data_IF_560132076596
#
_entry.id   IF_560132076596
#
_cell.length_a   1.000
_cell.length_b   1.000
_cell.length_c   1.000
_cell.angle_alpha   90.00
_cell.angle_beta   90.00
_cell.angle_gamma   90.00
#
_symmetry.space_group_name_H-M   'P 1'
#
loop_
_entity.id
_entity.type
_entity.pdbx_description
1 polymer ?
#
# COMPACT_ATOMS: atom_id res chain seq x y z
N UNK A 1 -13.07 -5.17 -9.40
CA UNK A 1 -12.42 -5.05 -10.14
C UNK A 1 -11.35 -6.12 -10.18
N UNK A 2 -10.41 -6.02 -11.33
CA UNK A 2 -10.08 -7.10 -11.60
C UNK A 2 -8.81 -6.79 -11.23
N UNK A 3 -7.63 -8.05 -11.40
CA UNK A 3 -6.41 -8.21 -10.90
C UNK A 3 -5.54 -7.07 -10.96
N UNK A 4 -5.38 -7.01 -12.52
CA UNK A 4 -4.87 -6.07 -13.25
C UNK A 4 -5.39 -4.54 -13.37
N UNK A 5 -6.31 -4.05 -12.91
CA UNK A 5 -6.61 -2.72 -12.57
C UNK A 5 -6.38 -2.33 -10.80
N UNK A 6 -6.05 -3.67 -10.68
CA UNK A 6 -5.51 -3.13 -9.25
C UNK A 6 -4.43 -3.13 -9.01
N UNK A 7 -3.57 -3.87 -9.21
CA UNK A 7 -2.06 -3.94 -9.27
C UNK A 7 -1.47 -2.59 -10.48
N UNK A 8 -2.27 -2.06 -11.70
CA UNK A 8 -1.89 -0.67 -12.01
C UNK A 8 -2.04 0.48 -10.81
N UNK A 9 -3.25 0.38 -10.51
CA UNK A 9 -3.30 1.47 -8.94
C UNK A 9 -2.42 1.41 -8.38
N UNK A 10 -2.26 -0.07 -7.42
CA UNK A 10 -1.12 -0.02 -6.76
C UNK A 10 0.55 0.52 -7.21
N UNK A 11 0.58 0.52 -8.34
CA UNK A 11 2.15 0.63 -9.26
C UNK A 11 1.95 2.24 -9.38
N UNK A 12 0.84 3.06 -9.43
CA UNK A 12 0.68 4.48 -9.29
C UNK A 12 1.12 4.95 -7.93
N UNK A 13 0.46 4.59 -6.94
CA UNK A 13 0.18 4.56 -5.34
C UNK A 13 2.13 4.81 -5.17
N UNK A 14 2.77 3.49 -5.56
CA UNK A 14 4.02 3.48 -5.36
C UNK A 14 5.03 4.29 -6.09
N UNK A 15 4.62 4.63 -7.44
CA UNK A 15 5.61 6.22 -7.82
C UNK A 15 5.39 7.45 -7.24
N UNK A 16 3.83 7.28 -6.47
CA UNK A 16 3.41 9.12 -5.79
C UNK A 16 4.35 8.80 -4.42
N UNK A 17 4.26 7.62 -3.56
CA UNK A 17 5.17 7.06 -2.49
C UNK A 17 6.60 7.74 -3.04
N UNK A 18 6.90 7.52 -3.71
CA UNK A 18 8.55 7.27 -4.34
C UNK A 18 9.17 8.92 -4.06
N UNK A 19 8.31 9.46 -4.79
CA UNK A 19 8.76 11.33 -4.54
C UNK A 19 9.03 11.66 -2.78
N UNK A 20 8.22 10.85 -1.80
CA UNK A 20 8.52 11.41 -0.47
C UNK A 20 9.50 10.87 0.25
N UNK A 21 9.55 9.02 -0.28
CA UNK A 21 10.44 8.40 0.39
C UNK A 21 11.60 7.29 -0.20
N UNK A 22 12.72 7.50 0.32
CA UNK A 22 13.46 7.01 -0.22
C UNK A 22 13.56 5.74 -1.39
N UNK A 23 13.94 5.83 -2.15
CA UNK A 23 14.06 4.30 -3.10
C UNK A 23 14.53 3.41 -2.06
N UNK A 24 15.55 3.27 -1.79
CA UNK A 24 15.50 2.29 -0.93
C UNK A 24 14.50 1.32 0.61
N UNK A 25 13.97 2.71 0.77
CA UNK A 25 12.92 2.10 1.72
C UNK A 25 11.80 2.18 0.70
N UNK A 26 11.46 2.20 -0.28
CA UNK A 26 10.27 2.18 -1.02
C UNK A 26 10.57 0.23 -1.69
N UNK A 27 11.63 -0.04 -1.68
CA UNK A 27 12.39 -1.21 -2.33
C UNK A 27 12.30 -2.15 -1.00
N UNK A 28 12.84 -1.73 0.04
CA UNK A 28 12.75 -3.17 0.91
C UNK A 28 11.05 -2.70 1.81
N UNK A 29 10.24 -2.10 1.62
CA UNK A 29 9.36 -2.04 2.41
C UNK A 29 8.09 -1.93 1.49
N UNK A 30 7.96 -1.21 0.70
CA UNK A 30 6.47 -1.28 0.12
C UNK A 30 6.23 -1.91 -0.99
N UNK A 31 7.49 -2.50 -1.62
CA UNK A 31 7.76 -3.48 -2.70
C UNK A 31 6.96 -4.56 -2.45
N UNK A 32 7.49 -5.00 -1.12
CA UNK A 32 6.28 -6.33 -1.24
C UNK A 32 5.62 -6.39 -1.00
N UNK A 33 4.76 -5.06 -0.63
CA UNK A 33 3.51 -5.43 -0.33
C UNK A 33 2.83 -5.91 -1.19
N UNK A 34 1.51 -6.58 -1.23
CA UNK A 34 1.11 -7.18 -2.48
C UNK A 34 -0.61 -6.62 -1.89
N UNK A 35 -0.93 -5.51 -3.01
CA UNK A 35 -2.36 -5.38 -2.87
C UNK A 35 -3.39 -5.98 -3.08
N UNK A 36 -4.10 -6.69 -2.32
CA UNK A 36 -5.55 -7.87 -2.03
C UNK A 36 -6.78 -7.18 -2.67
N UNK A 37 -7.18 -6.29 -2.61
CA UNK A 37 -8.89 -5.58 -2.85
C UNK A 37 -8.41 -4.16 -2.72
N UNK A 38 -9.59 -3.49 -3.16
CA UNK A 38 -10.44 -2.01 -3.63
C UNK A 38 -11.02 -1.57 -4.28
N UNK A 39 -12.04 -0.77 -2.67
CA UNK A 39 -13.09 -1.18 -3.05
C UNK A 39 -13.44 0.83 -3.00
N UNK A 40 -14.88 1.35 -2.68
CA UNK A 40 -14.72 2.99 -2.76
C UNK A 40 -14.11 3.26 -1.40
N UNK A 41 -13.98 2.40 -0.32
CA UNK A 41 -14.03 2.79 0.96
C UNK A 41 -12.56 2.09 1.88
N UNK A 42 -11.90 1.12 0.96
CA UNK A 42 -11.23 0.27 1.57
C UNK A 42 -10.11 0.06 0.87
N UNK A 43 -9.20 0.52 0.79
CA UNK A 43 -7.58 -0.44 -0.16
C UNK A 43 -6.98 -1.34 1.03
N UNK A 44 -7.13 -2.57 0.92
CA UNK A 44 -6.33 -3.77 1.30
C UNK A 44 -5.15 -4.25 1.28
N UNK A 45 -3.83 -4.23 1.84
CA UNK A 45 -2.95 -4.25 1.23
C UNK A 45 -2.23 -5.37 2.56
N UNK A 46 -1.64 -6.10 1.90
CA UNK A 46 -1.14 -7.68 2.24
C UNK A 46 0.42 -7.49 2.34
N UNK A 47 1.06 -7.96 3.57
CA UNK A 47 2.81 -7.23 3.93
C UNK A 47 3.18 -9.04 4.08
N UNK A 48 4.41 -9.18 3.82
CA UNK A 48 5.09 -10.78 4.62
C UNK A 48 5.24 -11.13 5.27
N UNK A 49 4.85 -10.12 6.42
CA UNK A 49 5.11 -10.53 8.24
C UNK A 49 4.81 -9.46 8.65
N UNK A 50 4.74 -9.69 10.14
CA UNK A 50 4.21 -9.15 10.83
C UNK A 50 5.01 -7.76 11.38
N UNK A 51 6.50 -7.81 11.17
CA UNK A 51 7.46 -6.60 10.95
C UNK A 51 7.07 -5.78 10.13
N UNK A 52 7.14 -5.79 8.97
CA UNK A 52 6.44 -4.88 8.07
C UNK A 52 5.11 -4.52 8.00
N UNK A 53 4.14 -5.10 8.32
CA UNK A 53 2.80 -4.44 8.66
C UNK A 53 2.72 -3.35 9.98
N UNK A 54 3.72 -3.62 10.52
CA UNK A 54 3.65 -2.55 12.15
C UNK A 54 4.50 -1.77 11.53
N UNK A 55 5.72 -2.04 10.88
CA UNK A 55 6.72 -0.61 10.16
C UNK A 55 5.48 0.33 9.54
N UNK A 56 4.66 -0.20 9.02
CA UNK A 56 3.62 0.27 7.72
C UNK A 56 3.07 1.14 8.52
N UNK A 57 2.05 0.62 9.69
CA UNK A 57 1.55 0.96 10.56
C UNK A 57 1.75 2.43 11.09
N UNK A 58 2.96 2.16 11.79
CA UNK A 58 3.57 2.98 12.32
C UNK A 58 4.08 4.69 12.07
N UNK A 59 4.95 4.03 9.99
CA UNK A 59 5.17 5.07 9.41
C UNK A 59 4.46 5.81 8.57
N UNK A 60 3.93 4.59 7.86
CA UNK A 60 3.65 5.23 6.14
C UNK A 60 1.97 4.91 6.34
N UNK A 61 1.59 4.90 7.04
CA UNK A 61 -0.40 5.10 6.92
C UNK A 61 -0.59 6.24 5.84
N UNK A 62 -0.24 7.49 7.24
CA UNK A 62 -0.68 8.97 6.34
C UNK A 62 -0.20 8.57 4.56
N UNK A 63 0.95 8.68 4.67
CA UNK A 63 1.45 8.62 3.31
C UNK A 63 1.26 7.67 2.49
N UNK A 64 0.68 6.60 2.29
CA UNK A 64 0.25 5.83 1.48
C UNK A 64 -1.83 6.17 1.37
N UNK A 65 -1.94 6.54 2.72
CA UNK A 65 -3.58 7.21 2.42
C UNK A 65 -3.48 8.19 1.44
N UNK A 66 -2.52 9.60 1.45
CA UNK A 66 -2.50 10.48 1.17
C UNK A 66 -2.35 10.03 -0.81
N UNK A 67 -0.97 9.28 -0.76
CA UNK A 67 -0.90 8.99 -2.31
C UNK A 67 -2.02 8.21 -2.87
N UNK A 68 -3.19 7.16 -2.44
CA UNK A 68 -4.11 6.58 -2.37
C UNK A 68 -4.98 7.44 -3.05
N UNK A 69 -5.36 8.46 -2.49
CA UNK A 69 -6.56 9.75 -2.53
C UNK A 69 -5.83 10.72 -3.84
N UNK A 70 -4.58 10.80 -3.82
CA UNK A 70 -4.02 11.30 -5.28
C UNK A 70 -4.68 10.39 -6.36
N UNK A 71 -3.68 9.20 -6.17
CA UNK A 71 -4.45 8.01 -7.55
C UNK A 71 -5.62 8.21 -7.96
N UNK A 72 -6.78 7.67 -6.73
CA UNK A 72 -7.69 7.13 -7.17
C UNK A 72 -8.84 8.17 -6.35
N UNK A 73 -8.41 9.69 -6.34
CA UNK A 73 -9.28 10.61 -6.13
C UNK A 73 -10.64 10.09 -4.98
N UNK A 74 -10.10 9.39 -3.98
CA UNK A 74 -11.20 8.87 -2.79
C UNK A 74 -10.28 8.89 -1.84
N UNK A 75 -10.88 9.29 -0.77
CA UNK A 75 -10.16 9.23 0.61
C UNK A 75 -10.41 7.24 1.08
N UNK A 76 -9.74 6.44 1.40
CA UNK A 76 -10.03 5.10 1.10
C UNK A 76 -9.33 5.06 2.73
N UNK A 77 -9.82 4.23 3.15
CA UNK A 77 -9.62 3.55 4.33
C UNK A 77 -8.06 2.43 4.01
N UNK A 78 -7.16 2.37 4.86
CA UNK A 78 -6.15 1.57 4.66
C UNK A 78 -6.80 -0.29 5.89
N UNK A 79 -6.39 -1.32 5.74
CA UNK A 79 -6.61 -2.31 6.25
C UNK A 79 -5.50 -3.19 5.33
N UNK A 80 -3.96 -3.30 6.39
CA UNK A 80 -3.18 -3.83 6.37
C UNK A 80 -3.28 -5.10 7.00
N UNK A 81 -2.32 -6.38 5.92
CA UNK A 81 -2.71 -7.69 6.70
C UNK A 81 -1.11 -8.51 6.46
N UNK A 82 -1.07 -9.06 7.68
CA UNK A 82 -0.10 -10.06 7.72
C UNK A 82 -0.15 -11.68 7.06
N UNK A 83 0.38 -11.39 5.64
CA UNK A 83 0.11 -12.73 5.08
C UNK A 83 1.08 -13.86 5.32
N UNK A 84 1.73 -13.69 6.73
CA UNK A 84 2.33 -14.77 6.95
C UNK A 84 2.06 -15.95 7.46
N UNK A 85 1.60 -17.28 7.31
CA UNK A 85 1.20 -17.88 8.29
C UNK A 85 1.96 -18.68 8.52
N UNK A 86 1.71 -19.22 10.25
CA UNK A 86 2.34 -20.24 10.87
C UNK A 86 2.72 -19.43 12.53
#
# INVERSE_FOLDING_TARGET
MDTKQLQAIWEQILVELSKDISKLSCDSFLKPIVPLSINEQILELGTPNQFVKEFLEDRYVDSIKAATAKVTNNNLQLKIINLQLG
#
